data_IF_202090418586
#
_entry.id   IF_202090418586
#
_cell.length_a   1.000
_cell.length_b   1.000
_cell.length_c   1.000
_cell.angle_alpha   90.00
_cell.angle_beta   90.00
_cell.angle_gamma   90.00
#
_symmetry.space_group_name_H-M   'P 1'
#
loop_
_entity.id
_entity.type
_entity.pdbx_description
1 polymer ?
#
# COMPACT_ATOMS: atom_id res chain seq x y z
N UNK A 1 -3.88 -12.77 42.18
CA UNK A 1 -4.03 -12.22 41.04
C UNK A 1 -3.59 -11.06 40.54
N UNK A 2 -4.16 -9.98 40.96
CA UNK A 2 -4.23 -8.96 40.74
C UNK A 2 -3.16 -8.27 40.58
N UNK A 3 -2.01 -8.52 40.87
CA UNK A 3 -0.76 -8.16 41.00
C UNK A 3 0.07 -8.21 39.36
N UNK A 4 -0.54 -9.16 38.55
CA UNK A 4 -0.32 -9.32 37.15
C UNK A 4 -1.37 -8.35 36.21
N UNK A 5 -2.62 -7.99 36.68
CA UNK A 5 -3.07 -7.36 35.45
C UNK A 5 -2.21 -6.25 34.98
N UNK A 6 -1.42 -5.60 35.72
CA UNK A 6 -1.26 -4.02 35.29
C UNK A 6 -0.17 -4.17 35.11
N UNK A 7 1.03 -5.39 34.82
CA UNK A 7 1.78 -5.39 34.55
C UNK A 7 1.30 -6.44 32.90
N UNK A 8 0.33 -6.88 32.49
CA UNK A 8 -0.02 -7.22 31.57
C UNK A 8 -0.57 -6.36 30.88
N UNK A 9 -1.81 -5.31 31.13
CA UNK A 9 -2.08 -4.26 30.23
C UNK A 9 -1.33 -3.72 29.86
N UNK A 10 -0.43 -3.17 30.55
CA UNK A 10 0.83 -2.41 30.64
C UNK A 10 1.20 -2.63 28.75
N UNK A 11 2.06 -3.65 29.49
CA UNK A 11 2.64 -4.63 28.10
C UNK A 11 1.79 -4.83 26.94
N UNK A 12 0.74 -5.23 27.14
CA UNK A 12 -0.19 -5.39 25.67
C UNK A 12 -0.63 -3.26 25.49
N UNK A 13 -0.96 -2.82 25.56
CA UNK A 13 -0.83 -1.40 25.52
C UNK A 13 -0.25 -1.01 24.91
N UNK A 14 1.46 -1.18 25.70
CA UNK A 14 2.56 -0.80 25.41
C UNK A 14 3.50 -1.66 23.63
N UNK A 15 3.05 -2.67 23.65
CA UNK A 15 3.25 -3.30 22.01
C UNK A 15 2.32 -2.98 21.03
N UNK A 16 1.08 -3.01 21.49
CA UNK A 16 0.15 -2.16 20.92
C UNK A 16 0.08 -1.40 19.97
N UNK A 17 0.97 0.06 20.73
CA UNK A 17 1.05 0.85 20.31
C UNK A 17 2.20 1.01 19.52
N UNK A 18 3.53 0.46 19.91
CA UNK A 18 4.23 0.35 19.52
C UNK A 18 4.48 0.14 17.85
N UNK A 19 3.68 -1.04 17.75
CA UNK A 19 3.60 -1.97 16.36
C UNK A 19 2.58 -1.42 15.59
N UNK A 20 1.44 -0.88 16.03
CA UNK A 20 0.45 -0.37 15.45
C UNK A 20 0.47 0.81 15.24
N UNK A 21 1.34 1.97 15.73
CA UNK A 21 1.24 2.91 15.27
C UNK A 21 2.75 3.53 15.55
N UNK A 22 3.60 3.51 16.29
CA UNK A 22 5.06 4.07 16.35
C UNK A 22 5.50 3.25 15.36
N UNK A 23 5.64 1.80 14.90
CA UNK A 23 6.56 1.67 13.72
C UNK A 23 5.54 1.70 12.55
N UNK A 24 4.26 1.60 11.89
CA UNK A 24 4.05 2.19 10.78
C UNK A 24 4.22 3.78 10.51
N UNK A 25 4.07 4.41 11.27
CA UNK A 25 4.19 5.96 11.35
C UNK A 25 5.94 6.16 10.70
N UNK A 26 6.67 5.31 11.27
CA UNK A 26 8.19 5.89 11.27
C UNK A 26 8.69 5.16 9.67
N UNK A 27 8.03 3.95 9.35
CA UNK A 27 8.36 3.43 8.21
C UNK A 27 7.65 4.88 7.03
N UNK A 28 6.40 4.78 7.48
CA UNK A 28 5.72 5.08 5.95
C UNK A 28 6.55 6.96 6.13
N UNK A 29 6.85 7.54 7.16
CA UNK A 29 7.80 8.67 7.24
C UNK A 29 9.03 8.64 6.37
N UNK A 30 9.80 7.67 6.88
CA UNK A 30 11.31 7.47 6.28
C UNK A 30 10.74 6.93 4.33
N UNK A 31 9.65 6.20 4.34
CA UNK A 31 9.46 5.72 2.39
C UNK A 31 9.11 7.19 2.26
N UNK A 32 8.24 8.07 2.83
CA UNK A 32 8.07 9.33 2.15
C UNK A 32 8.85 10.46 2.27
N UNK A 33 10.01 10.33 2.48
CA UNK A 33 11.00 10.72 2.23
C UNK A 33 12.27 10.63 1.55
N UNK A 34 12.50 9.36 1.74
CA UNK A 34 13.11 8.71 0.89
C UNK A 34 12.87 8.09 -0.42
N UNK A 35 11.94 7.77 -0.43
CA UNK A 35 10.89 7.05 -1.93
C UNK A 35 9.89 7.08 -1.97
N UNK A 36 9.51 8.88 -2.37
CA UNK A 36 7.88 9.04 -2.07
C UNK A 36 6.96 8.86 -3.44
N UNK A 37 7.78 8.68 -4.54
CA UNK A 37 6.77 8.24 -5.41
C UNK A 37 6.64 6.67 -5.86
N UNK A 38 7.23 5.88 -5.22
CA UNK A 38 6.99 4.34 -4.74
C UNK A 38 6.08 4.64 -3.38
N UNK A 39 5.93 5.28 -2.48
CA UNK A 39 5.36 5.24 -1.28
C UNK A 39 4.11 5.90 -1.28
N UNK A 40 3.78 6.75 -2.80
CA UNK A 40 2.54 6.52 -3.34
C UNK A 40 1.83 6.08 -4.31
N UNK A 41 2.47 4.79 -4.26
CA UNK A 41 2.06 3.97 -5.76
C UNK A 41 2.93 3.83 -6.74
N UNK A 42 3.92 4.79 -6.99
CA UNK A 42 4.48 4.96 -8.73
C UNK A 42 3.44 4.88 -9.69
N UNK A 43 2.67 6.37 -9.56
CA UNK A 43 1.53 6.28 -10.26
C UNK A 43 1.93 7.33 -11.56
N UNK A 44 1.10 7.07 -12.88
CA UNK A 44 2.03 7.52 -14.39
C UNK A 44 1.06 8.30 -14.59
N UNK A 45 1.80 9.51 -15.47
CA UNK A 45 0.46 10.77 -15.10
C UNK A 45 0.58 11.26 -16.92
N UNK A 46 0.29 12.15 -17.96
CA UNK A 46 0.22 12.30 -18.81
C UNK A 46 0.50 13.59 -18.43
N UNK A 47 0.83 14.34 -19.66
CA UNK A 47 1.64 15.98 -20.12
C UNK A 47 0.39 16.53 -19.16
N UNK A 48 -0.30 16.73 -18.92
CA UNK A 48 -1.84 17.21 -18.50
C UNK A 48 -1.63 17.07 -17.13
N UNK A 49 -1.32 16.16 -16.32
CA UNK A 49 -0.70 15.56 -15.24
C UNK A 49 -2.31 14.85 -14.62
N UNK A 50 -2.64 14.09 -15.29
CA UNK A 50 -3.71 13.29 -15.18
C UNK A 50 -3.15 11.82 -14.51
N UNK A 51 -3.64 11.53 -13.58
CA UNK A 51 -3.16 9.99 -13.20
C UNK A 51 -3.96 9.17 -14.54
N UNK A 52 -2.73 8.28 -15.03
CA UNK A 52 -3.33 7.56 -15.94
C UNK A 52 -3.54 5.78 -14.96
N UNK A 53 -2.55 5.62 -14.27
CA UNK A 53 -2.48 4.47 -13.61
C UNK A 53 -1.19 4.53 -13.21
N UNK A 54 -0.71 2.83 -12.54
CA UNK A 54 0.71 2.76 -11.40
C UNK A 54 1.31 1.91 -12.84
N UNK A 55 2.93 2.24 -12.68
CA UNK A 55 3.54 1.35 -13.21
C UNK A 55 3.64 0.34 -12.94
N UNK A 56 3.46 -0.52 -11.98
CA UNK A 56 3.09 -1.74 -11.30
C UNK A 56 1.78 -2.45 -11.21
N UNK A 57 0.58 -1.51 -11.83
CA UNK A 57 -0.42 -2.46 -12.10
C UNK A 57 -0.86 -2.68 -13.20
N UNK A 58 -1.43 -3.60 -13.69
CA UNK A 58 -2.16 -3.73 -15.20
C UNK A 58 -3.24 -3.28 -15.49
N UNK A 59 -3.54 -2.73 -16.41
CA UNK A 59 -4.95 -2.69 -17.18
C UNK A 59 -5.75 -3.60 -18.31
N UNK A 60 -6.88 -3.90 -18.70
CA UNK A 60 -7.27 -4.20 -19.68
C UNK A 60 -6.37 -3.24 -20.81
N UNK A 61 -6.20 -3.78 -21.66
CA UNK A 61 -5.91 -3.39 -22.93
C UNK A 61 -6.43 -4.28 -24.01
N UNK A 62 -7.12 -3.44 -25.00
CA UNK A 62 -8.01 -4.12 -26.33
C UNK A 62 -7.92 -3.38 -27.30
N UNK A 63 -7.66 -4.21 -28.46
CA UNK A 63 -7.85 -3.49 -29.85
C UNK A 63 -6.09 -3.58 -30.14
N UNK A 64 -6.18 -3.79 -31.86
CA UNK A 64 -4.48 -4.18 -32.29
C UNK A 64 -3.50 -3.16 -32.03
N UNK A 65 -3.90 -1.88 -31.63
CA UNK A 65 -2.62 -1.05 -31.68
C UNK A 65 -2.76 -0.73 -30.05
N UNK A 66 -2.43 -1.91 -28.94
CA UNK A 66 -2.16 -2.17 -27.92
C UNK A 66 -1.17 -3.71 -27.48
N UNK A 67 -0.56 -3.76 -26.57
CA UNK A 67 0.18 -4.91 -26.30
C UNK A 67 -0.89 -5.61 -25.55
N UNK A 68 -1.03 -7.14 -25.55
CA UNK A 68 -2.11 -7.56 -24.84
C UNK A 68 -1.74 -8.25 -23.36
N UNK A 69 -2.09 -7.91 -22.34
CA UNK A 69 -1.56 -8.35 -20.96
C UNK A 69 -2.10 -9.49 -21.15
N UNK A 70 -1.53 -10.40 -19.83
CA UNK A 70 -1.71 -11.58 -19.59
C UNK A 70 -3.19 -11.73 -18.82
N UNK A 71 -4.21 -12.68 -19.62
CA UNK A 71 -5.65 -12.56 -18.98
C UNK A 71 -5.38 -12.76 -17.71
N UNK A 72 -6.53 -12.21 -16.78
CA UNK A 72 -6.60 -11.59 -15.52
C UNK A 72 -7.98 -12.09 -15.20
N UNK A 73 -8.22 -13.25 -14.14
CA UNK A 73 -9.48 -13.94 -13.46
C UNK A 73 -10.35 -12.67 -12.86
N UNK A 74 -9.58 -12.02 -12.06
CA UNK A 74 -10.20 -10.85 -11.41
C UNK A 74 -10.44 -9.53 -12.45
N UNK A 75 -10.63 -9.72 -13.83
CA UNK A 75 -10.85 -8.59 -14.74
C UNK A 75 -10.28 -7.19 -14.39
N UNK A 76 -8.45 -7.34 -14.15
CA UNK A 76 -7.58 -6.04 -13.65
C UNK A 76 -8.28 -5.33 -12.65
N UNK A 77 -9.50 -5.51 -12.06
CA UNK A 77 -9.89 -4.77 -10.85
C UNK A 77 -8.55 -4.37 -9.96
N UNK A 78 -8.90 -3.51 -9.29
CA UNK A 78 -7.95 -2.69 -8.45
C UNK A 78 -8.77 -2.66 -6.88
N UNK A 79 -9.38 -3.77 -7.03
CA UNK A 79 -9.97 -4.12 -5.67
C UNK A 79 -9.49 -5.37 -5.02
N UNK A 80 -10.00 -6.00 -3.76
CA UNK A 80 -9.12 -6.44 -3.23
C UNK A 80 -8.39 -7.86 -3.81
N UNK A 81 -7.20 -8.40 -4.30
CA UNK A 81 -6.46 -9.67 -5.26
C UNK A 81 -6.99 -10.74 -4.45
N UNK A 82 -7.56 -11.17 -5.33
CA UNK A 82 -7.83 -13.22 -4.88
C UNK A 82 -6.43 -13.74 -5.39
#
# INVERSE_FOLDING_TARGET
MTAYLRPALSLVLSMTFLTGALYPLAVTGIAQVAFPYQANGSLVQDEQGRVRGSALIAQRFEGDGWFHSRPSAGDFATVASS
#
